data_IF_866512715692
#
_entry.id   IF_866512715692
#
_cell.length_a   1.000
_cell.length_b   1.000
_cell.length_c   1.000
_cell.angle_alpha   90.00
_cell.angle_beta   90.00
_cell.angle_gamma   90.00
#
_symmetry.space_group_name_H-M   'P 1'
#
loop_
_entity.id
_entity.type
_entity.pdbx_description
1 polymer ?
#
# COMPACT_ATOMS: atom_id res chain seq x y z
N UNK A 1 3.07 0.56 -12.65
CA UNK A 1 3.57 0.13 -11.38
C UNK A 1 4.49 -0.85 -11.30
N UNK A 2 6.06 -1.17 -11.59
CA UNK A 2 7.04 -2.92 -11.52
C UNK A 2 6.99 -3.21 -10.16
N UNK A 3 6.43 -4.52 -10.45
CA UNK A 3 7.44 -5.45 -9.01
C UNK A 3 7.85 -5.25 -8.45
N UNK A 4 9.54 -4.71 -9.06
CA UNK A 4 10.96 -4.73 -8.35
C UNK A 4 9.94 -3.15 -6.99
N UNK A 5 9.33 -2.45 -7.77
CA UNK A 5 9.02 -0.72 -7.33
C UNK A 5 8.13 -1.33 -5.92
N UNK A 6 7.72 -2.16 -5.92
CA UNK A 6 6.24 -2.71 -5.07
C UNK A 6 6.60 -3.02 -3.91
N UNK A 7 8.24 -4.40 -3.76
CA UNK A 7 8.62 -4.95 -3.10
C UNK A 7 9.64 -3.80 -2.15
N UNK A 8 10.54 -2.95 -3.24
CA UNK A 8 10.96 -1.92 -2.35
C UNK A 8 10.28 -1.12 -1.49
N UNK A 9 9.05 -0.62 -2.05
CA UNK A 9 8.06 -0.25 -1.36
C UNK A 9 7.87 -0.61 0.43
N UNK A 10 7.24 -1.86 -0.54
CA UNK A 10 6.82 -2.61 1.00
C UNK A 10 8.22 -3.34 2.27
N UNK A 11 9.14 -3.17 1.64
CA UNK A 11 10.61 -3.69 2.85
C UNK A 11 10.54 -2.08 3.38
N UNK A 12 10.27 -0.72 2.58
CA UNK A 12 10.58 0.53 3.07
C UNK A 12 9.21 0.58 4.42
N UNK A 13 8.11 0.23 3.58
CA UNK A 13 7.30 1.48 4.60
C UNK A 13 6.85 -0.09 5.68
N UNK A 14 6.50 -1.51 5.54
CA UNK A 14 6.60 -2.09 6.82
C UNK A 14 7.95 -2.94 7.52
N UNK A 15 8.76 -2.38 7.34
CA UNK A 15 10.26 -3.45 7.34
C UNK A 15 9.80 -4.62 7.97
N UNK A 16 9.73 -5.08 6.87
CA UNK A 16 9.00 -6.70 6.54
C UNK A 16 9.52 -7.09 5.18
N UNK A 17 10.53 -8.03 5.35
CA UNK A 17 10.95 -9.36 4.35
C UNK A 17 9.67 -9.36 4.03
N UNK A 18 9.18 -9.79 2.44
CA UNK A 18 7.93 -10.11 2.10
C UNK A 18 8.81 -11.63 1.80
N UNK A 19 7.49 -12.26 2.39
CA UNK A 19 7.03 -13.94 2.19
C UNK A 19 7.56 -14.46 0.98
N UNK A 20 8.50 -15.31 0.42
CA UNK A 20 8.66 -16.00 -1.11
C UNK A 20 7.30 -15.93 -1.52
N UNK A 21 6.52 -17.05 -0.63
CA UNK A 21 5.22 -17.44 -1.44
C UNK A 21 4.04 -16.26 -1.81
N UNK A 22 4.76 -14.91 -1.57
CA UNK A 22 3.79 -13.25 -1.91
C UNK A 22 4.44 -13.10 -3.61
N UNK A 23 5.46 -13.53 -3.55
CA UNK A 23 5.89 -13.20 -4.59
C UNK A 23 5.52 -13.79 -6.16
N UNK A 24 4.52 -14.23 -6.20
CA UNK A 24 3.90 -15.07 -7.77
C UNK A 24 2.93 -13.64 -7.65
N UNK A 25 1.68 -13.38 -6.48
CA UNK A 25 1.09 -12.67 -6.17
C UNK A 25 1.19 -11.16 -6.63
N UNK A 26 2.91 -10.38 -6.05
CA UNK A 26 2.95 -9.19 -6.47
C UNK A 26 2.84 -8.70 -8.13
N UNK A 27 2.93 -9.78 -8.86
CA UNK A 27 2.72 -8.82 -10.25
C UNK A 27 1.43 -9.06 -10.69
N UNK A 28 0.57 -9.65 -10.52
CA UNK A 28 -1.07 -9.30 -10.35
C UNK A 28 -1.73 -7.92 -9.69
N UNK A 29 -0.70 -8.16 -8.16
CA UNK A 29 -1.02 -6.97 -7.82
C UNK A 29 -0.47 -5.46 -8.19
N UNK A 30 0.71 -5.70 -9.10
CA UNK A 30 1.16 -4.54 -9.57
C UNK A 30 0.25 -3.87 -10.66
N UNK A 31 -0.51 -5.02 -11.82
CA UNK A 31 -1.14 -4.30 -12.37
C UNK A 31 -2.08 -3.84 -12.15
N UNK A 32 -2.98 -4.24 -10.82
CA UNK A 32 -4.33 -3.69 -10.29
C UNK A 32 -4.00 -2.17 -9.69
N UNK A 33 -2.45 -1.79 -9.07
CA UNK A 33 -2.52 -1.27 -8.01
C UNK A 33 -2.96 0.32 -8.85
N UNK A 34 -2.53 0.91 -10.15
CA UNK A 34 -1.70 1.83 -10.69
C UNK A 34 -3.72 2.58 -11.15
N UNK A 35 -4.41 1.35 -11.58
CA UNK A 35 -5.53 2.12 -11.91
C UNK A 35 -6.57 2.07 -9.81
N UNK A 36 -6.67 1.31 -8.72
CA UNK A 36 -6.79 2.00 -7.66
C UNK A 36 -6.22 3.17 -7.31
N UNK A 37 -5.24 3.68 -7.53
CA UNK A 37 -4.78 5.24 -7.20
C UNK A 37 -5.06 5.95 -7.79
N UNK A 38 -4.83 5.56 -9.25
CA UNK A 38 -5.92 6.75 -10.19
C UNK A 38 -7.65 7.04 -9.44
N UNK A 39 -8.10 5.90 -9.30
CA UNK A 39 -9.37 6.03 -8.68
C UNK A 39 -9.48 7.07 -7.32
N UNK A 40 -8.48 6.66 -6.26
CA UNK A 40 -8.27 7.35 -5.11
C UNK A 40 -7.57 9.05 -5.10
N UNK A 41 -7.18 9.21 -6.18
CA UNK A 41 -6.59 10.43 -6.67
C UNK A 41 -7.89 11.42 -7.01
N UNK A 42 -8.61 10.61 -8.48
CA UNK A 42 -9.35 11.27 -9.17
C UNK A 42 -10.50 11.81 -8.08
N UNK A 43 -10.94 10.92 -7.02
CA UNK A 43 -11.44 10.89 -5.99
C UNK A 43 -11.04 11.78 -4.77
N UNK A 44 -9.78 11.85 -4.57
CA UNK A 44 -9.17 12.65 -3.57
C UNK A 44 -9.10 14.49 -4.26
N UNK A 45 -9.04 15.03 -5.43
CA UNK A 45 -9.36 15.84 -5.93
C UNK A 45 -10.60 16.73 -5.63
N UNK A 46 -11.59 15.83 -5.48
CA UNK A 46 -12.90 16.23 -5.07
C UNK A 46 -13.02 16.59 -3.54
N UNK A 47 -11.87 16.15 -2.73
CA UNK A 47 -12.24 16.50 -1.21
C UNK A 47 -11.39 17.68 -0.79
N UNK A 48 -11.77 18.25 0.13
CA UNK A 48 -11.47 19.84 0.54
C UNK A 48 -10.19 19.44 1.02
N UNK A 49 -8.35 20.24 0.64
CA UNK A 49 -7.23 20.01 1.08
C UNK A 49 -7.27 20.31 2.58
N UNK A 50 -8.19 20.16 3.40
CA UNK A 50 -7.84 20.69 4.69
C UNK A 50 -8.25 19.23 6.10
N UNK A 51 -8.28 17.84 5.26
CA UNK A 51 -8.78 16.41 5.63
C UNK A 51 -7.32 16.11 6.57
N UNK A 52 -7.05 16.31 8.11
CA UNK A 52 -5.94 15.42 8.63
C UNK A 52 -6.23 14.27 8.36
N UNK A 53 -4.83 13.54 8.19
CA UNK A 53 -4.30 12.33 7.30
C UNK A 53 -4.84 11.17 8.16
N UNK A 54 -5.22 10.36 7.67
CA UNK A 54 -6.17 9.27 8.64
C UNK A 54 -4.70 8.57 9.27
N UNK A 55 -5.20 8.39 10.55
CA UNK A 55 -4.42 7.36 11.71
C UNK A 55 -3.82 6.14 11.22
N UNK A 56 -2.49 6.02 10.93
CA UNK A 56 -2.16 4.90 10.35
C UNK A 56 -2.69 3.99 11.46
N UNK A 57 -3.37 2.58 11.43
CA UNK A 57 -3.82 1.25 11.92
C UNK A 57 -2.32 0.83 12.61
N UNK A 58 -2.45 0.79 13.49
CA UNK A 58 -1.49 0.36 14.81
C UNK A 58 -1.98 -1.14 15.40
N UNK A 59 -1.62 -2.13 15.17
CA UNK A 59 -2.17 -3.19 15.73
C UNK A 59 -1.91 -3.50 17.09
N UNK A 60 -2.65 -3.47 18.32
CA UNK A 60 -2.57 -4.21 19.54
C UNK A 60 -2.15 -4.61 19.84
N UNK A 61 -1.21 -5.21 20.06
CA UNK A 61 -0.38 -6.40 20.60
C UNK A 61 -0.80 -6.54 21.88
N UNK A 62 -1.71 -7.31 22.09
CA UNK A 62 -2.02 -8.14 23.45
C UNK A 62 -1.46 -9.11 23.46
N UNK A 63 -0.56 -9.24 24.12
CA UNK A 63 0.48 -10.25 25.02
C UNK A 63 -0.82 -10.86 25.66
N UNK A 64 -0.75 -12.16 25.42
CA UNK A 64 -1.31 -13.29 26.12
C UNK A 64 -0.52 -13.43 27.87
#
# INVERSE_FOLDING_TARGET
MNAELLIAVSDKLNGRVLHPELLPYLEQFSACLPGMLDQVRSVSDGFPFDLEPAAVFVPVVTRA
#
